data_IF_495534211495
#
_entry.id   IF_495534211495
#
_cell.length_a   1.000
_cell.length_b   1.000
_cell.length_c   1.000
_cell.angle_alpha   90.00
_cell.angle_beta   90.00
_cell.angle_gamma   90.00
#
_symmetry.space_group_name_H-M   'P 1'
#
loop_
_entity.id
_entity.type
_entity.pdbx_description
1 polymer ?
#
# COMPACT_ATOMS: atom_id res chain seq x y z
N UNK A 1 -62.55 60.32 -18.59
CA UNK A 1 -61.28 59.78 -19.35
C UNK A 1 -60.32 60.51 -18.28
N UNK A 2 -58.93 60.48 -17.66
CA UNK A 2 -57.89 60.14 -17.42
C UNK A 2 -57.05 59.63 -15.87
N UNK A 3 -56.69 58.77 -16.14
CA UNK A 3 -55.45 57.60 -15.49
C UNK A 3 -54.87 57.93 -13.58
N UNK A 4 -55.43 57.58 -12.96
CA UNK A 4 -54.94 58.21 -11.95
C UNK A 4 -53.25 56.59 -11.68
N UNK A 5 -52.19 57.68 -11.46
CA UNK A 5 -50.60 56.48 -11.78
C UNK A 5 -50.46 56.20 -10.32
N UNK A 6 -50.33 54.88 -10.11
CA UNK A 6 -49.74 54.25 -8.39
C UNK A 6 -48.37 54.05 -8.95
N UNK A 7 -47.43 54.88 -7.67
CA UNK A 7 -46.35 54.62 -7.31
C UNK A 7 -46.29 53.71 -6.14
N UNK A 8 -45.23 52.64 -6.80
CA UNK A 8 -45.14 51.19 -6.19
C UNK A 8 -43.81 51.86 -5.60
N UNK A 9 -43.64 52.14 -4.26
CA UNK A 9 -41.98 52.12 -3.58
C UNK A 9 -41.17 50.58 -3.03
N UNK A 10 -40.38 50.57 -3.66
CA UNK A 10 -39.70 49.47 -3.56
C UNK A 10 -38.70 49.50 -2.53
N UNK A 11 -38.76 48.43 -1.40
CA UNK A 11 -38.10 48.36 -0.41
C UNK A 11 -36.93 48.02 -0.70
N UNK A 12 -35.84 48.56 -0.28
CA UNK A 12 -34.45 48.20 0.13
C UNK A 12 -33.92 47.11 0.27
N UNK A 13 -34.32 46.58 1.21
CA UNK A 13 -33.90 45.61 2.30
C UNK A 13 -34.09 43.91 1.40
N UNK A 14 -34.97 43.89 0.73
CA UNK A 14 -35.36 43.08 -0.28
C UNK A 14 -33.98 42.15 -1.14
N UNK A 15 -33.52 43.24 -2.11
CA UNK A 15 -32.26 42.87 -2.46
C UNK A 15 -30.96 43.09 -2.02
N UNK A 16 -30.47 43.20 -0.65
CA UNK A 16 -29.79 42.89 -0.04
C UNK A 16 -29.55 41.38 0.57
N UNK A 17 -30.73 40.86 0.92
CA UNK A 17 -30.97 39.74 1.69
C UNK A 17 -30.73 38.65 0.24
N UNK A 18 -31.49 38.91 -0.80
CA UNK A 18 -31.16 37.75 -2.21
C UNK A 18 -29.93 37.79 -2.38
N UNK A 19 -28.86 38.67 -2.37
CA UNK A 19 -27.69 39.20 -2.73
C UNK A 19 -26.37 38.00 -1.90
N UNK A 20 -26.85 38.61 -0.78
CA UNK A 20 -25.99 37.14 0.75
C UNK A 20 -26.84 36.19 0.39
N UNK A 21 -28.26 35.46 0.43
CA UNK A 21 -28.04 34.51 -0.02
C UNK A 21 -27.29 33.68 -1.31
N UNK A 22 -27.60 34.40 -2.49
CA UNK A 22 -27.18 34.34 -3.48
C UNK A 22 -25.11 33.67 -3.33
N UNK A 23 -24.62 35.04 -2.85
CA UNK A 23 -23.21 34.59 -2.06
C UNK A 23 -23.28 33.40 -0.95
N UNK A 24 -23.88 33.24 -0.22
CA UNK A 24 -23.95 32.28 0.33
C UNK A 24 -24.25 30.52 -0.23
N UNK A 25 -25.16 30.72 -0.85
CA UNK A 25 -25.29 29.80 -1.74
C UNK A 25 -23.83 28.80 -2.80
N UNK A 26 -22.58 30.35 -3.41
CA UNK A 26 -22.49 30.25 -4.14
C UNK A 26 -20.86 29.58 -3.25
N UNK A 27 -20.72 30.26 -1.61
CA UNK A 27 -20.04 29.28 -0.86
C UNK A 27 -19.87 28.13 -0.66
N UNK A 28 -21.62 27.41 -0.90
CA UNK A 28 -21.79 26.26 0.04
C UNK A 28 -21.52 25.41 -0.74
N UNK A 29 -21.27 25.40 -2.49
CA UNK A 29 -20.95 24.79 -3.41
C UNK A 29 -19.07 24.35 -3.55
N UNK A 30 -18.55 25.54 -2.62
CA UNK A 30 -17.01 24.66 -2.19
C UNK A 30 -16.78 24.36 -1.58
N UNK A 31 -16.86 24.35 -0.97
CA UNK A 31 -17.33 22.93 0.66
C UNK A 31 -17.52 21.34 -0.15
N UNK A 32 -16.60 20.86 -0.68
CA UNK A 32 -16.85 19.64 -1.29
C UNK A 32 -15.62 18.64 -0.16
N UNK A 33 -15.97 18.57 0.94
CA UNK A 33 -15.46 17.73 1.73
C UNK A 33 -16.15 16.30 2.10
N UNK A 34 -15.00 15.49 1.37
CA UNK A 34 -15.30 14.02 0.88
C UNK A 34 -14.48 13.20 2.22
N UNK A 35 -15.60 12.70 3.50
CA UNK A 35 -14.95 12.56 4.33
C UNK A 35 -14.57 11.00 4.43
N UNK A 36 -15.71 10.61 3.30
CA UNK A 36 -15.72 8.85 2.99
C UNK A 36 -14.04 8.69 2.56
N UNK A 37 -13.73 8.99 2.17
CA UNK A 37 -12.33 8.55 1.41
C UNK A 37 -11.24 8.23 2.64
N UNK A 38 -11.52 9.10 3.56
CA UNK A 38 -10.25 8.71 5.38
C UNK A 38 -11.24 7.72 5.77
N UNK A 39 -12.19 7.21 5.72
CA UNK A 39 -12.87 5.91 5.84
C UNK A 39 -12.26 4.74 5.38
N UNK A 40 -11.92 4.41 3.93
CA UNK A 40 -11.78 3.83 3.46
C UNK A 40 -9.94 3.67 3.27
N UNK A 41 -9.42 4.88 2.74
CA UNK A 41 -8.01 5.15 2.21
C UNK A 41 -7.34 5.22 3.57
N UNK A 42 -5.93 4.67 3.55
CA UNK A 42 -4.65 5.24 4.53
C UNK A 42 -3.57 5.35 3.24
N UNK A 43 -3.40 6.58 3.07
CA UNK A 43 -2.12 6.52 2.60
C UNK A 43 -1.07 6.53 2.99
N UNK A 44 0.33 5.65 1.95
CA UNK A 44 1.50 5.64 2.65
C UNK A 44 2.29 6.52 2.10
N UNK A 45 2.75 7.62 3.44
CA UNK A 45 3.74 8.81 2.89
C UNK A 45 5.02 8.59 2.33
N UNK A 46 5.58 7.35 2.84
CA UNK A 46 7.29 7.25 2.67
C UNK A 46 7.15 5.97 1.76
N UNK A 47 7.52 6.23 0.87
CA UNK A 47 7.49 5.09 -0.15
C UNK A 47 8.76 5.67 -1.54
N UNK A 48 8.91 4.80 -1.79
CA UNK A 48 9.94 4.53 -2.99
C UNK A 48 9.51 3.74 -4.29
N UNK A 49 9.38 4.34 -5.51
CA UNK A 49 8.48 3.21 -6.19
C UNK A 49 9.83 2.96 -7.35
N UNK A 50 9.89 1.45 -7.63
CA UNK A 50 10.68 1.15 -8.51
C UNK A 50 10.17 1.31 -10.27
N UNK A 51 10.85 2.30 -11.17
CA UNK A 51 10.61 2.84 -11.84
C UNK A 51 10.82 2.29 -13.54
N UNK A 52 10.43 2.41 -14.65
CA UNK A 52 10.85 2.25 -15.81
C UNK A 52 11.96 2.77 -16.36
N UNK A 53 12.73 2.08 -16.70
CA UNK A 53 13.95 2.68 -17.29
C UNK A 53 14.08 1.99 -19.00
N UNK A 54 14.56 2.96 -20.24
CA UNK A 54 14.57 2.11 -21.58
C UNK A 54 16.07 1.91 -21.32
N UNK A 55 16.72 1.03 -22.40
CA UNK A 55 17.82 0.80 -22.93
C UNK A 55 17.68 0.84 -24.62
N UNK A 56 18.24 0.57 -25.18
CA UNK A 56 18.39 0.42 -27.34
C UNK A 56 17.39 -0.55 -27.57
N UNK A 57 17.09 -1.06 -26.78
CA UNK A 57 17.40 -2.91 -27.12
C UNK A 57 16.09 -3.73 -26.14
N UNK A 58 16.23 -2.78 -24.78
CA UNK A 58 15.09 -3.21 -24.00
C UNK A 58 14.29 -2.48 -23.15
N UNK A 59 13.61 -2.72 -22.21
CA UNK A 59 13.02 -1.95 -21.10
C UNK A 59 13.28 -2.89 -19.98
N UNK A 60 13.71 -2.27 -18.67
CA UNK A 60 13.99 -2.43 -17.34
C UNK A 60 13.31 -1.90 -16.08
N UNK A 61 13.06 -2.65 -14.90
CA UNK A 61 11.97 -1.83 -13.70
C UNK A 61 10.72 -2.09 -13.96
N UNK A 62 10.32 -1.39 -13.45
CA UNK A 62 8.55 -1.89 -13.14
C UNK A 62 7.65 -1.11 -13.67
N UNK A 63 6.32 -1.32 -14.05
CA UNK A 63 4.96 -0.25 -14.37
C UNK A 63 3.62 -0.92 -13.57
N UNK A 64 2.98 0.09 -13.46
CA UNK A 64 1.64 0.01 -12.70
C UNK A 64 0.28 -0.07 -14.22
N UNK A 65 -0.55 -0.77 -14.44
CA UNK A 65 -1.55 -0.37 -14.86
C UNK A 65 -1.96 1.03 -14.70
N UNK A 66 -2.65 1.89 -16.35
CA UNK A 66 -3.27 2.74 -16.34
C UNK A 66 -4.51 2.37 -15.09
N UNK A 67 -4.60 3.39 -14.06
CA UNK A 67 -5.57 3.39 -12.69
C UNK A 67 -4.76 2.64 -11.74
N UNK A 68 -3.80 1.97 -11.93
CA UNK A 68 -3.23 1.18 -10.62
C UNK A 68 -3.94 -0.21 -10.59
N UNK A 69 -2.97 -0.71 -9.61
CA UNK A 69 -2.87 -2.41 -9.47
C UNK A 69 -3.18 -2.49 -7.84
N UNK A 70 -4.40 -3.27 -7.78
CA UNK A 70 -5.12 -3.55 -6.36
C UNK A 70 -5.28 -5.04 -6.30
N UNK A 71 -4.86 -5.43 -5.46
CA UNK A 71 -4.43 -6.85 -4.23
C UNK A 71 -4.92 -6.87 -3.21
N UNK A 72 -4.98 -8.24 -2.82
CA UNK A 72 -5.20 -8.70 -1.20
C UNK A 72 -3.76 -8.25 -0.53
N UNK A 73 -3.31 -7.61 0.58
CA UNK A 73 -1.85 -8.20 0.87
C UNK A 73 -1.81 -9.35 1.71
N UNK A 74 -0.77 -9.72 0.99
CA UNK A 74 -0.33 -11.22 2.06
C UNK A 74 1.04 -10.71 2.10
N UNK A 75 1.49 -10.71 3.66
CA UNK A 75 2.96 -10.77 4.11
C UNK A 75 3.29 -12.59 3.86
N UNK A 76 4.55 -12.20 3.39
CA UNK A 76 5.17 -13.15 3.06
C UNK A 76 6.79 -13.47 4.12
N UNK A 77 6.45 -14.44 5.22
CA UNK A 77 7.86 -14.87 6.22
C UNK A 77 8.48 -15.65 5.78
N UNK A 78 7.66 -16.70 5.26
CA UNK A 78 8.58 -17.64 5.16
C UNK A 78 8.61 -18.16 3.92
N UNK A 79 8.93 -19.44 2.81
CA UNK A 79 8.53 -19.87 1.70
C UNK A 79 7.29 -20.62 1.34
N UNK A 80 6.68 -21.09 2.62
CA UNK A 80 5.46 -21.99 3.13
C UNK A 80 4.22 -20.55 1.84
N UNK A 81 4.49 -19.31 2.88
CA UNK A 81 3.90 -18.09 2.48
C UNK A 81 3.62 -18.10 1.29
N UNK A 82 4.89 -18.22 0.39
CA UNK A 82 5.12 -17.60 -0.94
C UNK A 82 4.36 -18.99 -1.45
N UNK A 83 4.43 -19.66 -1.25
CA UNK A 83 3.82 -21.30 -2.28
C UNK A 83 2.05 -20.71 -2.06
N UNK A 84 1.76 -20.82 -0.99
CA UNK A 84 0.26 -20.44 -0.99
C UNK A 84 -0.28 -19.18 -2.06
N UNK A 85 0.31 -17.87 -2.01
CA UNK A 85 -0.15 -17.11 -2.61
C UNK A 85 0.47 -17.08 -4.18
N UNK A 86 1.15 -18.51 -4.39
CA UNK A 86 1.37 -18.85 -6.00
C UNK A 86 0.25 -19.96 -6.36
N UNK A 87 0.01 -20.08 -5.64
CA UNK A 87 -0.84 -21.80 -5.80
C UNK A 87 -2.16 -21.51 -4.96
N UNK A 88 -1.99 -21.77 -3.88
CA UNK A 88 -3.35 -22.30 -3.17
C UNK A 88 -4.04 -20.99 -2.70
N UNK A 89 -4.21 -19.79 -2.79
CA UNK A 89 -4.82 -18.70 -1.88
C UNK A 89 -6.32 -18.57 -3.21
N UNK A 90 -7.11 -18.61 -2.56
CA UNK A 90 -8.79 -18.70 -3.30
C UNK A 90 -8.63 -17.32 -3.79
N UNK A 91 -8.04 -15.83 -3.48
CA UNK A 91 -8.63 -14.98 -3.76
C UNK A 91 -7.44 -13.62 -4.15
N UNK A 92 -6.72 -14.09 -6.01
CA UNK A 92 -6.36 -13.33 -6.37
C UNK A 92 -6.79 -12.29 -7.48
N UNK A 93 -6.32 -11.12 -7.38
CA UNK A 93 -4.98 -11.00 -7.06
C UNK A 93 -4.24 -10.49 -5.98
N UNK A 94 -3.37 -11.03 -5.57
CA UNK A 94 -2.41 -10.76 -4.27
C UNK A 94 -1.26 -9.46 -4.26
N UNK A 95 -1.29 -8.67 -3.09
CA UNK A 95 -0.23 -7.69 -3.12
C UNK A 95 0.70 -8.19 -2.18
N UNK A 96 1.96 -8.74 -2.49
CA UNK A 96 2.99 -9.25 -1.75
C UNK A 96 3.70 -8.45 -1.14
N UNK A 97 3.73 -8.39 0.97
CA UNK A 97 4.54 -8.02 1.89
C UNK A 97 5.64 -8.45 2.07
N UNK A 98 6.46 -8.17 1.25
CA UNK A 98 8.23 -8.85 1.66
C UNK A 98 9.21 -7.83 2.56
N UNK A 99 10.07 -8.18 3.40
CA UNK A 99 11.07 -8.08 4.57
C UNK A 99 12.27 -7.89 3.46
N UNK A 100 12.87 -6.86 3.63
CA UNK A 100 14.26 -6.74 2.16
C UNK A 100 14.94 -8.43 2.49
N UNK A 101 15.32 -8.85 3.41
CA UNK A 101 15.83 -9.71 3.89
C UNK A 101 15.89 -11.00 2.75
N UNK A 102 14.11 -11.09 2.21
CA UNK A 102 13.59 -12.44 1.41
C UNK A 102 13.64 -11.53 0.15
N UNK A 103 13.89 -10.52 0.28
CA UNK A 103 14.12 -9.76 -1.65
C UNK A 103 15.15 -10.63 -2.25
N UNK A 104 15.17 -11.47 -2.77
CA UNK A 104 16.09 -12.14 -3.59
C UNK A 104 15.97 -12.69 -5.20
N UNK A 105 16.77 -12.71 -5.86
CA UNK A 105 16.35 -13.15 -7.23
C UNK A 105 15.63 -14.19 -7.73
N UNK A 106 15.64 -15.59 -6.99
CA UNK A 106 14.83 -16.58 -6.78
C UNK A 106 13.55 -16.35 -6.68
N UNK A 107 13.11 -15.57 -5.48
CA UNK A 107 11.79 -15.41 -5.29
C UNK A 107 11.22 -14.58 -6.28
N UNK A 108 11.80 -13.44 -6.93
CA UNK A 108 11.55 -12.62 -8.33
C UNK A 108 10.98 -13.08 -8.92
N UNK A 109 11.69 -14.55 -9.46
CA UNK A 109 11.93 -14.95 -10.65
C UNK A 109 10.67 -15.86 -10.77
N UNK A 110 10.33 -16.46 -9.49
CA UNK A 110 8.76 -17.01 -9.50
C UNK A 110 7.72 -16.17 -8.97
N UNK A 111 7.66 -15.08 -8.58
CA UNK A 111 6.76 -14.33 -9.06
C UNK A 111 6.79 -13.58 -10.27
N UNK A 112 8.15 -13.39 -10.86
CA UNK A 112 7.45 -13.04 -12.17
C UNK A 112 6.61 -14.28 -13.64
N UNK A 113 7.18 -15.37 -13.00
CA UNK A 113 6.58 -16.78 -13.48
C UNK A 113 4.64 -16.81 -13.88
N UNK A 114 4.53 -16.07 -12.17
CA UNK A 114 3.07 -16.38 -11.59
C UNK A 114 2.31 -15.07 -11.77
N UNK A 115 2.69 -14.12 -12.86
CA UNK A 115 2.05 -12.55 -12.91
C UNK A 115 0.35 -12.51 -12.65
N UNK A 116 0.25 -13.77 -13.33
CA UNK A 116 -1.70 -13.58 -12.97
C UNK A 116 -2.02 -13.56 -11.57
N UNK A 117 -1.29 -14.15 -10.94
CA UNK A 117 -2.18 -13.96 -9.60
C UNK A 117 -1.32 -12.93 -8.66
N UNK A 118 -0.37 -12.15 -9.07
CA UNK A 118 0.28 -10.94 -8.55
C UNK A 118 -0.26 -9.81 -9.14
N UNK A 119 -0.35 -8.96 -8.12
CA UNK A 119 -0.85 -7.15 -8.55
C UNK A 119 0.51 -6.53 -8.42
N UNK A 120 1.07 -7.09 -7.56
CA UNK A 120 2.37 -5.68 -7.28
C UNK A 120 2.82 -6.70 -6.17
N UNK A 121 3.92 -5.73 -5.62
CA UNK A 121 4.25 -6.09 -4.28
C UNK A 121 5.32 -4.77 -3.23
N UNK A 122 5.57 -5.10 -2.54
CA UNK A 122 6.02 -4.06 -1.40
C UNK A 122 6.69 -4.54 -0.13
N UNK A 123 8.00 -3.45 -0.05
CA UNK A 123 9.64 -4.36 0.28
C UNK A 123 9.34 -3.82 1.82
N UNK A 124 9.18 -3.95 2.49
CA UNK A 124 9.70 -3.54 4.06
C UNK A 124 11.28 -3.41 4.46
N UNK A 125 11.81 -2.18 4.47
CA UNK A 125 13.42 -2.64 4.78
C UNK A 125 13.54 -3.01 6.14
N UNK A 126 14.67 -4.31 6.01
CA UNK A 126 14.42 -5.32 7.73
C UNK A 126 16.28 -4.30 7.99
N UNK A 127 16.04 -4.20 9.62
CA UNK A 127 16.68 -3.87 10.32
C UNK A 127 17.40 -4.69 11.35
N UNK A 128 18.68 -5.55 11.54
CA UNK A 128 19.94 -4.94 10.68
C UNK A 128 19.63 -5.14 9.10
N UNK A 129 20.62 -4.85 8.60
CA UNK A 129 20.66 -5.14 7.21
C UNK A 129 21.41 -6.77 7.03
N UNK A 130 20.82 -7.40 5.24
CA UNK A 130 21.48 -8.76 5.80
C UNK A 130 22.84 -9.12 5.47
N UNK A 131 23.38 -10.09 6.36
CA UNK A 131 24.78 -10.70 6.77
C UNK A 131 25.78 -10.69 5.36
N UNK A 132 24.84 -11.47 4.70
CA UNK A 132 25.19 -11.93 3.11
C UNK A 132 25.33 -10.59 2.46
N UNK A 133 25.11 -9.53 2.64
CA UNK A 133 25.32 -8.15 1.59
C UNK A 133 23.92 -8.54 0.58
N UNK A 134 23.61 -7.51 -0.25
CA UNK A 134 22.76 -7.63 -1.54
C UNK A 134 23.22 -6.37 -1.91
N UNK A 135 23.34 -6.92 -3.69
CA UNK A 135 23.77 -6.22 -4.80
C UNK A 135 22.61 -6.18 -5.98
N UNK A 136 21.69 -5.36 -6.42
CA UNK A 136 20.71 -5.98 -7.11
C UNK A 136 21.75 -5.67 -8.73
N UNK A 137 22.74 -5.06 -8.75
CA UNK A 137 23.31 -4.66 -10.33
C UNK A 137 24.31 -5.56 -10.43
N UNK A 138 24.25 -5.79 -11.93
CA UNK A 138 24.99 -6.92 -12.54
C UNK A 138 26.41 -7.24 -12.43
N UNK A 139 26.54 -8.70 -12.62
CA UNK A 139 28.23 -8.67 -12.13
C UNK A 139 29.25 -8.66 -12.50
N UNK A 140 29.07 -7.73 -13.81
CA UNK A 140 30.07 -7.12 -14.78
C UNK A 140 29.20 -5.78 -15.31
N UNK A 141 29.89 -4.63 -14.33
CA UNK A 141 29.28 -3.12 -14.65
C UNK A 141 29.45 -2.91 -15.75
N UNK A 142 28.78 -2.05 -17.06
CA UNK A 142 29.22 -1.08 -18.09
C UNK A 142 29.85 -2.56 -19.31
N UNK A 143 29.38 -3.67 -18.93
CA UNK A 143 29.76 -4.77 -20.34
C UNK A 143 29.76 -4.29 -21.58
N UNK A 144 30.28 -4.34 -22.54
CA UNK A 144 30.11 -4.04 -24.06
C UNK A 144 30.21 -1.99 -24.05
N UNK A 145 30.62 -1.59 -23.07
CA UNK A 145 30.67 -0.35 -23.20
C UNK A 145 32.35 0.42 -22.86
N UNK A 146 33.28 -0.58 -22.30
CA UNK A 146 34.32 -0.49 -21.94
C UNK A 146 35.34 -0.54 -23.13
N UNK A 147 36.34 -0.48 -22.74
CA UNK A 147 37.93 -0.92 -24.32
C UNK A 147 37.90 -2.15 -24.43
N UNK A 148 37.52 -2.93 -23.33
CA UNK A 148 37.87 -4.46 -23.80
C UNK A 148 36.37 -5.06 -24.66
N UNK A 149 37.02 -5.92 -25.84
CA UNK A 149 36.16 -6.46 -26.47
C UNK A 149 36.57 -7.78 -27.59
N UNK A 150 35.87 -8.45 -28.00
CA UNK A 150 36.41 -9.79 -28.66
C UNK A 150 37.41 -9.23 -29.84
N UNK A 151 37.65 -7.51 -30.12
CA UNK A 151 38.42 -7.75 -30.99
C UNK A 151 39.87 -6.95 -30.25
N UNK A 152 39.68 -6.47 -28.71
CA UNK A 152 40.75 -5.55 -28.39
C UNK A 152 40.34 -6.00 -26.94
N UNK A 153 41.52 -6.61 -26.60
CA UNK A 153 42.04 -7.23 -25.34
C UNK A 153 40.84 -8.36 -24.94
N UNK A 154 41.10 -9.84 -26.02
CA UNK A 154 39.70 -10.44 -25.45
C UNK A 154 39.88 -11.39 -24.44
N UNK A 155 40.97 -11.28 -23.68
CA UNK A 155 41.20 -12.40 -22.32
C UNK A 155 40.93 -11.51 -21.42
N UNK A 156 39.95 -9.92 -21.24
CA UNK A 156 39.57 -9.62 -20.65
C UNK A 156 37.80 -8.98 -20.76
N UNK A 157 37.92 -9.29 -22.25
CA UNK A 157 36.67 -9.19 -22.69
C UNK A 157 35.20 -9.77 -21.75
N UNK A 158 34.04 -9.22 -21.19
CA UNK A 158 33.04 -9.50 -20.40
C UNK A 158 34.01 -9.78 -19.33
N UNK A 159 34.68 -8.86 -18.65
CA UNK A 159 35.60 -9.56 -17.20
C UNK A 159 35.82 -10.66 -16.83
N UNK A 160 36.32 -11.72 -18.09
CA UNK A 160 36.28 -13.13 -17.67
C UNK A 160 37.45 -13.27 -16.38
N UNK A 161 38.30 -12.58 -16.68
CA UNK A 161 39.37 -12.87 -15.26
C UNK A 161 38.58 -12.72 -13.95
N UNK A 162 38.34 -11.10 -14.31
CA UNK A 162 37.39 -10.50 -12.47
C UNK A 162 36.03 -10.13 -12.46
N UNK A 163 35.12 -10.72 -11.91
CA UNK A 163 33.78 -10.17 -11.51
C UNK A 163 34.18 -9.56 -10.77
N UNK A 164 34.00 -8.16 -11.00
CA UNK A 164 34.16 -6.99 -10.03
C UNK A 164 32.84 -6.67 -8.93
N UNK A 165 31.75 -7.24 -8.92
CA UNK A 165 30.46 -7.30 -8.35
C UNK A 165 30.17 -8.92 -8.48
N UNK A 166 30.82 -9.91 -7.38
CA UNK A 166 30.60 -11.08 -6.87
C UNK A 166 29.47 -11.54 -6.79
N UNK A 167 28.72 -10.21 -5.94
CA UNK A 167 27.07 -10.48 -5.00
C UNK A 167 26.21 -9.60 -6.43
N UNK A 168 26.69 -9.35 -7.75
CA UNK A 168 25.85 -8.78 -7.79
C UNK A 168 24.70 -9.97 -8.76
N UNK A 169 23.57 -9.74 -8.35
CA UNK A 169 22.13 -10.85 -8.79
C UNK A 169 21.43 -9.60 -9.57
N UNK A 170 22.11 -9.21 -10.98
CA UNK A 170 21.38 -8.27 -11.75
C UNK A 170 19.61 -7.64 -11.57
N UNK A 171 19.53 -8.25 -10.33
CA UNK A 171 17.57 -8.16 -10.34
C UNK A 171 17.04 -6.12 -10.84
N UNK A 172 18.48 -5.39 -10.88
CA UNK A 172 17.67 -4.00 -11.01
C UNK A 172 17.58 -3.86 -12.52
N UNK A 173 18.19 -5.04 -13.63
CA UNK A 173 17.99 -5.07 -14.96
C UNK A 173 17.10 -5.84 -15.60
N UNK A 174 16.27 -6.30 -14.67
CA UNK A 174 15.04 -7.47 -15.12
C UNK A 174 13.86 -6.12 -15.28
N UNK A 175 12.88 -6.68 -16.35
CA UNK A 175 11.63 -6.20 -16.38
C UNK A 175 10.83 -6.84 -15.79
N UNK A 176 10.30 -5.91 -14.80
CA UNK A 176 8.48 -6.45 -14.01
C UNK A 176 7.41 -6.05 -14.54
N UNK A 177 6.23 -6.69 -14.50
CA UNK A 177 5.21 -6.26 -15.45
C UNK A 177 4.05 -6.02 -13.79
N UNK A 178 4.61 -5.96 -13.30
CA UNK A 178 3.88 -5.48 -11.81
C UNK A 178 4.92 -4.17 -11.28
N UNK A 179 3.86 -3.67 -10.21
CA UNK A 179 4.88 -2.37 -9.49
C UNK A 179 5.29 -2.64 -7.96
N UNK A 180 6.42 -2.48 -7.88
CA UNK A 180 7.58 -2.93 -7.02
C UNK A 180 7.09 -1.39 -6.06
N UNK A 181 7.76 -1.48 -4.79
CA UNK A 181 7.43 -0.14 -3.68
C UNK A 181 8.06 -0.71 -2.87
N UNK A 182 8.86 0.67 -2.29
CA UNK A 182 9.90 0.35 -1.05
C UNK A 182 9.29 1.22 -0.08
N UNK A 183 9.02 0.31 1.16
CA UNK A 183 8.28 0.88 2.12
C UNK A 183 9.42 1.43 3.61
N UNK A 184 9.71 2.55 3.26
CA UNK A 184 10.97 3.31 3.92
C UNK A 184 10.30 3.46 5.47
N UNK A 185 9.00 3.64 6.07
CA UNK A 185 8.83 4.05 7.55
C UNK A 185 8.31 2.33 8.20
N UNK A 186 8.94 2.43 8.96
CA UNK A 186 8.77 0.90 9.86
C UNK A 186 7.41 0.81 10.19
N UNK A 187 6.77 2.28 10.73
CA UNK A 187 5.70 2.44 11.34
C UNK A 187 4.28 2.24 10.42
N UNK A 188 4.53 2.83 9.46
CA UNK A 188 3.93 2.54 8.25
C UNK A 188 3.62 1.05 7.50
N UNK A 189 4.85 0.19 7.54
CA UNK A 189 5.12 -1.44 7.36
C UNK A 189 4.13 -2.18 8.67
N UNK A 190 4.19 -1.63 9.73
CA UNK A 190 3.36 -1.97 10.83
C UNK A 190 2.25 -2.09 11.15
N UNK A 191 1.40 -1.09 10.57
CA UNK A 191 0.12 -0.77 10.65
C UNK A 191 -0.11 -1.82 9.14
N UNK A 192 0.43 -2.01 7.95
CA UNK A 192 -0.11 -3.15 6.97
C UNK A 192 0.14 -4.14 7.47
N UNK A 193 1.35 -4.44 8.37
CA UNK A 193 0.98 -6.34 8.89
C UNK A 193 0.25 -6.23 9.82
N UNK A 194 -0.03 -5.39 11.01
CA UNK A 194 -1.45 -5.51 11.87
C UNK A 194 -2.54 -5.83 11.61
N UNK A 195 -2.67 -4.82 9.88
CA UNK A 195 -4.06 -4.97 9.52
C UNK A 195 -4.28 -6.61 8.76
N UNK A 196 -3.01 -6.75 7.91
CA UNK A 196 -3.19 -7.80 7.11
C UNK A 196 -3.23 -9.04 8.57
N UNK A 197 -2.80 -9.24 9.84
CA UNK A 197 -3.20 -10.42 10.55
C UNK A 197 -4.10 -10.27 11.56
N UNK A 198 -5.14 -9.35 11.50
CA UNK A 198 -6.54 -9.33 11.76
C UNK A 198 -6.21 -8.61 13.40
N UNK A 199 -4.99 -7.81 13.66
CA UNK A 199 -4.56 -7.72 14.85
C UNK A 199 -5.60 -6.39 15.29
N UNK A 200 -5.66 -5.89 14.13
CA UNK A 200 -6.48 -4.55 14.34
C UNK A 200 -7.45 -4.58 13.58
N UNK A 201 -8.70 -5.50 14.11
CA UNK A 201 -9.94 -5.47 13.61
C UNK A 201 -10.22 -3.68 13.47
N UNK A 202 -10.39 -3.09 12.65
CA UNK A 202 -11.38 -2.00 12.42
C UNK A 202 -10.22 -0.71 13.40
N UNK A 203 -8.94 -0.55 12.79
CA UNK A 203 -7.99 -0.08 13.42
C UNK A 203 -8.24 1.63 13.37
N UNK A 204 -9.11 2.05 12.10
CA UNK A 204 -9.54 3.71 12.21
C UNK A 204 -10.51 4.29 13.10
N UNK A 205 -11.56 2.97 13.67
CA UNK A 205 -12.53 2.97 14.19
C UNK A 205 -11.90 3.11 15.76
N UNK A 206 -10.85 2.20 16.48
CA UNK A 206 -10.07 1.97 17.32
C UNK A 206 -8.92 3.09 17.90
N UNK A 207 -7.92 3.97 16.21
CA UNK A 207 -7.89 5.01 16.59
C UNK A 207 -8.50 6.06 16.89
N UNK A 208 -9.80 6.59 15.91
CA UNK A 208 -10.47 7.61 16.25
C UNK A 208 -11.15 7.83 17.74
N UNK A 209 -11.38 6.30 18.60
CA UNK A 209 -11.70 6.67 20.15
C UNK A 209 -10.56 7.07 20.80
N UNK A 210 -9.34 6.17 20.53
CA UNK A 210 -8.12 6.78 21.04
C UNK A 210 -7.38 8.00 20.85
N UNK A 211 -7.89 8.78 20.14
CA UNK A 211 -7.72 10.22 19.95
C UNK A 211 -8.89 11.33 20.09
N UNK A 212 -10.02 10.47 20.89
CA UNK A 212 -11.19 11.54 20.76
C UNK A 212 -12.19 11.93 19.33
N UNK A 213 -12.07 10.99 18.44
CA UNK A 213 -12.34 11.56 17.17
C UNK A 213 -13.19 10.80 17.04
N UNK A 214 -13.46 9.26 17.60
CA UNK A 214 -14.85 8.38 17.26
C UNK A 214 -16.01 9.71 17.29
N UNK A 215 -16.59 9.54 15.63
CA UNK A 215 -17.98 10.17 15.36
C UNK A 215 -19.46 10.07 16.76
N UNK A 216 -19.10 9.08 17.75
CA UNK A 216 -20.08 9.18 18.78
C UNK A 216 -19.11 9.44 20.18
N UNK A 217 -19.61 9.64 21.12
CA UNK A 217 -19.24 10.19 23.19
C UNK A 217 -19.29 8.71 23.73
N UNK A 218 -18.47 7.70 23.82
CA UNK A 218 -18.23 6.77 24.00
C UNK A 218 -18.67 6.66 25.93
N UNK A 219 -18.85 7.70 26.32
CA UNK A 219 -18.91 7.80 28.07
C UNK A 219 -20.18 6.86 28.58
N UNK A 220 -21.13 6.42 27.56
CA UNK A 220 -21.70 5.53 28.03
C UNK A 220 -21.87 4.07 26.67
N UNK A 221 -20.95 3.99 26.66
CA UNK A 221 -20.26 2.52 26.22
C UNK A 221 -19.58 1.68 26.94
N UNK A 222 -19.99 0.97 27.25
CA UNK A 222 -19.08 -0.01 28.28
C UNK A 222 -18.02 -0.91 27.32
N UNK A 223 -18.31 -1.09 26.37
CA UNK A 223 -17.85 -2.63 25.12
C UNK A 223 -18.14 -2.18 23.68
N UNK A 224 -17.19 -2.47 22.78
CA UNK A 224 -18.00 -2.65 21.20
C UNK A 224 -17.32 -3.58 20.80
N UNK A 225 -17.96 -4.15 19.87
CA UNK A 225 -17.23 -5.83 19.43
C UNK A 225 -17.91 -5.94 17.62
N UNK A 226 -16.66 -5.65 16.94
CA UNK A 226 -16.87 -5.63 15.38
C UNK A 226 -17.56 -7.29 14.98
N UNK A 227 -18.83 -6.67 13.98
CA UNK A 227 -19.16 -7.88 13.46
C UNK A 227 -17.94 -9.00 13.04
N UNK A 228 -16.83 -8.43 12.25
CA UNK A 228 -15.94 -9.22 12.11
C UNK A 228 -15.11 -10.25 12.67
N UNK A 229 -15.20 -9.84 14.39
CA UNK A 229 -14.84 -11.04 14.95
C UNK A 229 -15.61 -11.95 15.79
N UNK A 230 -16.71 -11.80 15.38
CA UNK A 230 -17.91 -12.66 15.76
C UNK A 230 -18.34 -13.63 14.47
N UNK A 231 -17.93 -14.97 14.65
CA UNK A 231 -18.43 -15.95 13.97
C UNK A 231 -19.78 -17.10 14.67
N UNK A 232 -20.93 -17.04 13.74
CA UNK A 232 -21.45 -17.82 14.13
C UNK A 232 -21.78 -20.07 13.22
N UNK A 233 -21.23 -20.28 14.43
CA UNK A 233 -20.75 -21.63 13.70
C UNK A 233 -22.06 -22.63 14.42
N UNK A 234 -22.53 -22.97 13.33
CA UNK A 234 -24.02 -23.97 13.40
C UNK A 234 -24.63 -23.29 14.89
N UNK A 235 -26.11 -22.85 14.59
CA UNK A 235 -27.09 -22.58 15.18
C UNK A 235 -26.67 -22.46 17.02
N UNK A 236 -26.52 -20.89 17.23
CA UNK A 236 -27.06 -20.27 18.97
C UNK A 236 -25.76 -20.18 19.58
N UNK A 237 -24.60 -20.62 19.09
CA UNK A 237 -23.39 -20.22 20.52
C UNK A 237 -22.60 -19.38 19.02
N UNK A 238 -22.49 -17.97 20.11
CA UNK A 238 -21.65 -16.66 19.32
C UNK A 238 -20.05 -17.04 19.79
N UNK A 239 -18.89 -16.92 18.58
CA UNK A 239 -17.89 -17.23 19.44
C UNK A 239 -17.31 -15.68 18.67
N UNK A 240 -16.60 -15.07 20.18
CA UNK A 240 -15.32 -14.37 19.54
C UNK A 240 -14.47 -14.55 19.59
N UNK A 241 -13.39 -14.15 17.95
CA UNK A 241 -12.29 -14.02 17.96
C UNK A 241 -11.25 -13.46 18.80
N UNK A 242 -10.38 -14.61 19.29
CA UNK A 242 -9.37 -13.40 20.14
C UNK A 242 -7.77 -13.86 19.90
N UNK A 243 -7.23 -12.82 19.72
CA UNK A 243 -5.93 -13.37 19.22
C UNK A 243 -5.33 -14.11 20.24
N UNK A 244 -4.34 -14.84 20.15
CA UNK A 244 -2.89 -15.42 21.40
C UNK A 244 -2.47 -14.47 22.15
N UNK A 245 -1.96 -13.19 21.41
CA UNK A 245 -1.05 -13.03 22.31
C UNK A 245 -1.95 -11.85 23.32
N UNK A 246 -2.79 -11.43 23.13
CA UNK A 246 -3.96 -10.97 24.09
C UNK A 246 -4.28 -11.71 25.34
N UNK A 247 -4.01 -12.76 24.90
CA UNK A 247 -4.33 -13.61 26.47
C UNK A 247 -3.25 -14.14 27.05
N UNK A 248 -2.05 -13.41 26.54
CA UNK A 248 -1.01 -13.31 27.49
C UNK A 248 -1.30 -12.88 28.58
N UNK A 249 -2.21 -11.23 28.80
CA UNK A 249 -2.35 -10.62 29.10
C UNK A 249 -3.10 -11.12 30.77
N UNK A 250 -2.68 -11.49 31.93
CA UNK A 250 -3.10 -12.09 32.79
C UNK A 250 -4.79 -10.71 33.13
N UNK A 251 -5.25 -9.88 32.95
CA UNK A 251 -5.92 -9.33 32.76
C UNK A 251 -7.31 -8.72 31.91
N UNK A 252 -7.20 -10.14 30.78
CA UNK A 252 -7.86 -10.36 29.87
C UNK A 252 -8.92 -11.61 30.27
N UNK A 253 -8.00 -12.82 31.49
CA UNK A 253 -8.49 -13.58 32.35
C UNK A 253 -9.72 -13.48 32.88
N UNK A 254 -9.46 -12.12 33.61
CA UNK A 254 -10.34 -12.32 34.66
C UNK A 254 -11.33 -11.25 34.68
N UNK A 255 -12.03 -11.04 33.48
CA UNK A 255 -13.32 -10.51 32.89
C UNK A 255 -14.21 -11.57 32.50
#
# INVERSE_FOLDING_TARGET
>A
MATAGGGSVADPGSRGLLRLLSFCVLLAGLCRGNSVERKIYIPLNKTAPCVRLLNATHQIGCQSSISGDTGVIHVVEKEEDLQWVLTDGPNPPYMVLLESKHFTRDLMEKLKGRTSRIAGLAVSLTKPSPASGFSPSVQCPNDGFGVYSNSYGPEFAHCREIQWNSLGNGLAYEDFSFPIFLLEDENETKVIKQETFDYIGSSRMVYDMEKGKFPVQLENVDSFVELGQVALRTSLELWMHTDPVSQKNESVRNQ
#
